data_IF_817677814678
#
_entry.id   IF_817677814678
#
_cell.length_a   1.000
_cell.length_b   1.000
_cell.length_c   1.000
_cell.angle_alpha   90.00
_cell.angle_beta   90.00
_cell.angle_gamma   90.00
#
_symmetry.space_group_name_H-M   'P 1'
#
loop_
_entity.id
_entity.type
_entity.pdbx_description
1 polymer ?
#
# COMPACT_ATOMS: atom_id res chain seq x y z
N UNK A 1 -18.31 16.63 -5.02
CA UNK A 1 -18.82 15.39 -3.77
C UNK A 1 -17.29 15.31 -3.29
N UNK A 2 -17.35 15.16 -1.68
CA UNK A 2 -16.49 14.74 -0.85
C UNK A 2 -16.38 13.11 -0.16
N UNK A 3 -15.44 13.20 -0.29
CA UNK A 3 -14.62 11.55 0.49
C UNK A 3 -13.74 11.87 1.15
N UNK A 4 -14.06 11.45 2.73
CA UNK A 4 -13.52 11.74 3.92
C UNK A 4 -13.10 10.29 4.23
N UNK A 5 -11.85 10.01 4.84
CA UNK A 5 -11.43 8.98 5.19
C UNK A 5 -11.36 9.17 7.25
N UNK A 6 -12.69 8.87 7.23
CA UNK A 6 -12.74 8.66 9.14
C UNK A 6 -12.55 7.27 9.88
N UNK A 7 -12.79 7.27 11.10
CA UNK A 7 -12.77 6.23 12.24
C UNK A 7 -13.35 5.16 11.71
N UNK A 8 -14.60 5.41 11.52
CA UNK A 8 -14.91 4.33 11.14
C UNK A 8 -15.05 3.66 9.52
N UNK A 9 -13.99 4.43 8.89
CA UNK A 9 -13.46 3.41 8.07
C UNK A 9 -12.62 2.86 7.87
N UNK A 10 -11.56 3.90 8.78
CA UNK A 10 -10.58 2.62 9.08
C UNK A 10 -10.74 1.08 9.63
N UNK A 11 -11.82 1.15 10.65
CA UNK A 11 -12.72 0.19 11.32
C UNK A 11 -12.83 -0.86 10.62
N UNK A 12 -13.41 -0.30 9.14
CA UNK A 12 -14.33 -1.18 8.41
C UNK A 12 -12.83 -1.99 7.10
N UNK A 13 -11.46 -0.85 6.90
CA UNK A 13 -10.79 -1.36 6.48
C UNK A 13 -10.15 -2.62 7.28
N UNK A 14 -9.65 -2.57 8.32
CA UNK A 14 -9.36 -3.53 9.43
C UNK A 14 -10.11 -4.47 9.15
N UNK A 15 -11.76 -4.83 9.58
CA UNK A 15 -12.35 -5.85 9.19
C UNK A 15 -12.23 -6.54 7.83
N UNK A 16 -12.17 -5.80 6.84
CA UNK A 16 -11.76 -6.37 5.65
C UNK A 16 -10.27 -7.27 6.00
N UNK A 17 -9.50 -6.68 5.86
CA UNK A 17 -8.23 -7.28 6.60
C UNK A 17 -8.14 -8.16 7.45
N UNK A 18 -8.92 -8.49 8.27
CA UNK A 18 -9.10 -9.59 9.57
C UNK A 18 -9.93 -10.57 9.02
N UNK A 19 -10.71 -10.30 7.82
CA UNK A 19 -11.34 -11.42 7.34
C UNK A 19 -10.12 -12.12 5.67
N UNK A 20 -9.64 -11.20 5.48
CA UNK A 20 -9.21 -11.62 4.34
C UNK A 20 -7.66 -12.70 5.15
N UNK A 21 -7.29 -12.01 6.85
CA UNK A 21 -6.54 -12.87 7.03
C UNK A 21 -7.00 -14.55 7.56
N UNK A 22 -7.98 -14.62 7.96
CA UNK A 22 -8.90 -15.35 8.45
C UNK A 22 -9.10 -16.71 7.11
N UNK A 23 -9.95 -16.01 6.21
CA UNK A 23 -9.53 -16.93 4.39
C UNK A 23 -8.39 -17.48 4.62
N UNK A 24 -7.28 -16.49 4.68
CA UNK A 24 -6.09 -16.86 3.89
C UNK A 24 -5.21 -17.84 4.79
N UNK A 25 -5.77 -17.61 6.00
CA UNK A 25 -4.68 -18.27 6.95
C UNK A 25 -3.60 -19.26 6.84
N UNK A 26 -4.07 -20.10 6.10
CA UNK A 26 -2.69 -21.19 5.64
C UNK A 26 -2.09 -20.93 4.80
N UNK A 27 -2.17 -20.36 4.07
CA UNK A 27 -1.04 -19.57 2.86
C UNK A 27 -0.28 -18.38 3.82
N UNK A 28 -0.61 -17.48 4.40
CA UNK A 28 -0.36 -16.43 5.08
C UNK A 28 0.95 -17.60 6.40
N UNK A 29 0.41 -18.12 7.16
CA UNK A 29 1.16 -19.12 7.84
C UNK A 29 2.33 -19.75 7.34
N UNK A 30 2.20 -20.45 6.01
CA UNK A 30 2.95 -20.80 4.97
C UNK A 30 4.72 -19.59 4.66
N UNK A 31 3.94 -18.59 4.11
CA UNK A 31 4.60 -17.77 4.16
C UNK A 31 5.66 -16.86 5.09
N UNK A 32 4.98 -16.52 6.41
CA UNK A 32 5.61 -16.30 7.42
C UNK A 32 6.87 -17.31 8.00
N UNK A 33 6.08 -18.51 7.84
CA UNK A 33 7.16 -19.59 7.96
C UNK A 33 8.37 -19.73 7.68
N UNK A 34 7.72 -20.00 5.88
CA UNK A 34 9.18 -19.66 5.26
C UNK A 34 9.96 -18.47 5.31
N UNK A 35 9.52 -17.43 5.56
CA UNK A 35 10.29 -16.19 5.79
C UNK A 35 11.69 -16.87 6.97
N UNK A 36 11.00 -17.25 8.19
CA UNK A 36 11.65 -17.40 9.80
C UNK A 36 12.51 -18.57 9.03
N UNK A 37 12.24 -19.57 8.59
CA UNK A 37 12.72 -20.78 8.53
C UNK A 37 14.56 -20.11 7.65
N UNK A 38 14.24 -19.75 6.52
CA UNK A 38 14.84 -19.39 5.41
C UNK A 38 15.95 -17.97 6.36
N UNK A 39 15.41 -17.06 6.93
CA UNK A 39 16.02 -15.89 7.63
C UNK A 39 17.05 -16.77 8.79
N UNK A 40 16.35 -17.49 9.67
CA UNK A 40 17.19 -18.52 10.74
C UNK A 40 18.19 -19.39 9.72
N UNK A 41 18.03 -19.95 9.19
CA UNK A 41 19.19 -20.73 8.00
C UNK A 41 20.25 -19.60 7.55
N UNK A 42 20.43 -18.24 7.58
CA UNK A 42 21.01 -17.30 7.02
C UNK A 42 21.94 -16.55 7.75
N UNK A 43 21.42 -16.59 9.37
CA UNK A 43 21.68 -15.97 10.51
C UNK A 43 21.74 -16.42 11.63
N UNK A 44 22.37 -17.98 11.67
CA UNK A 44 22.98 -18.65 12.41
C UNK A 44 21.94 -18.94 13.79
N UNK A 45 20.25 -19.50 13.12
CA UNK A 45 19.92 -19.69 14.06
C UNK A 45 18.89 -18.46 15.11
N UNK A 46 19.18 -17.07 14.57
CA UNK A 46 19.11 -16.19 15.68
C UNK A 46 17.52 -16.23 14.97
N UNK A 47 16.21 -16.37 15.97
CA UNK A 47 15.31 -15.49 15.76
C UNK A 47 14.93 -13.89 15.93
N UNK A 48 15.90 -13.57 16.91
CA UNK A 48 15.72 -12.01 17.22
C UNK A 48 15.90 -11.36 15.98
N UNK A 49 16.93 -11.94 15.26
CA UNK A 49 17.26 -11.08 13.64
C UNK A 49 16.51 -11.21 12.75
N UNK A 50 15.91 -12.16 12.77
CA UNK A 50 14.58 -13.07 12.11
C UNK A 50 13.86 -11.61 11.99
N UNK A 51 13.10 -11.82 13.35
CA UNK A 51 12.33 -10.81 13.50
C UNK A 51 12.56 -9.01 12.96
N UNK A 52 13.89 -8.69 13.22
CA UNK A 52 13.96 -7.65 12.65
C UNK A 52 14.15 -7.43 11.64
N UNK A 53 14.49 -8.54 10.37
CA UNK A 53 14.67 -8.04 9.33
C UNK A 53 12.96 -8.46 8.94
N UNK A 54 11.88 -9.22 9.76
CA UNK A 54 10.37 -9.01 9.38
C UNK A 54 10.26 -7.48 9.40
N UNK A 55 10.49 -6.74 10.34
CA UNK A 55 10.02 -5.82 10.89
C UNK A 55 11.10 -4.63 9.57
N UNK A 56 12.03 -4.64 9.15
CA UNK A 56 12.91 -3.85 8.37
C UNK A 56 12.42 -4.41 6.62
N UNK A 57 11.99 -5.41 6.70
CA UNK A 57 11.30 -5.38 5.34
C UNK A 57 9.82 -4.89 5.14
N UNK A 58 8.92 -4.94 6.50
CA UNK A 58 7.91 -4.22 5.90
C UNK A 58 7.99 -3.06 6.05
N UNK A 59 8.61 -2.29 6.78
CA UNK A 59 8.95 -0.57 6.63
C UNK A 59 9.70 -0.20 5.51
N UNK A 60 10.73 -1.42 4.85
CA UNK A 60 10.87 -0.90 3.93
C UNK A 60 9.70 -1.05 2.39
N UNK A 61 9.17 -1.92 2.59
CA UNK A 61 7.96 -1.83 1.67
C UNK A 61 7.09 -0.42 1.91
N UNK A 62 6.65 -0.13 3.52
CA UNK A 62 5.85 0.89 3.25
C UNK A 62 6.74 2.00 2.74
N UNK A 63 7.86 2.56 2.77
CA UNK A 63 9.10 3.48 2.18
C UNK A 63 8.54 3.32 0.80
N UNK A 64 8.66 2.26 0.22
CA UNK A 64 8.83 2.29 -1.40
C UNK A 64 7.27 2.44 -1.75
N UNK A 65 6.04 1.53 -1.08
CA UNK A 65 4.88 2.61 -1.45
C UNK A 65 4.85 3.54 -1.19
N UNK A 66 4.79 4.40 -0.81
CA UNK A 66 4.60 5.75 -0.65
C UNK A 66 5.58 6.47 -1.57
N UNK A 67 6.84 5.88 -1.78
CA UNK A 67 7.74 6.99 -2.86
C UNK A 67 7.00 6.12 -4.50
N UNK A 68 6.20 5.39 -4.41
CA UNK A 68 5.23 4.95 -5.83
C UNK A 68 4.85 5.94 -5.90
N UNK A 69 3.90 6.28 -4.96
CA UNK A 69 2.31 7.05 -5.03
C UNK A 69 2.91 8.12 -5.41
N UNK A 70 3.95 8.95 -4.93
CA UNK A 70 4.68 10.13 -4.90
C UNK A 70 5.24 10.21 -6.20
N UNK A 71 6.42 9.34 -7.03
CA UNK A 71 6.46 9.08 -8.11
C UNK A 71 5.19 9.09 -9.47
N UNK A 72 4.41 8.46 -8.62
CA UNK A 72 3.33 8.78 -9.98
C UNK A 72 2.49 10.54 -9.83
N UNK A 73 2.19 10.87 -8.71
CA UNK A 73 1.99 11.89 -8.43
C UNK A 73 2.42 12.99 -9.45
N UNK A 74 4.22 12.44 -9.54
CA UNK A 74 5.14 13.57 -10.04
C UNK A 74 4.85 13.53 -11.66
N UNK A 75 4.52 12.29 -12.25
CA UNK A 75 4.64 12.32 -13.47
C UNK A 75 2.63 12.98 -13.82
N UNK A 76 1.99 12.48 -13.24
CA UNK A 76 0.88 13.51 -13.44
C UNK A 76 1.12 14.95 -13.64
N UNK A 77 2.14 15.70 -12.74
CA UNK A 77 2.18 16.86 -12.63
C UNK A 77 1.97 17.43 -11.11
N UNK A 78 1.43 16.79 -10.24
CA UNK A 78 1.02 16.81 -9.07
C UNK A 78 2.77 17.15 -8.15
N UNK A 79 2.76 17.83 -6.90
CA UNK A 79 3.53 18.28 -6.25
C UNK A 79 3.90 17.44 -5.00
N UNK A 80 4.45 16.43 -4.86
CA UNK A 80 4.63 15.72 -3.44
C UNK A 80 4.93 15.85 -2.07
N UNK A 81 4.52 15.74 -1.04
CA UNK A 81 5.80 16.32 0.37
C UNK A 81 5.40 14.84 1.08
N UNK A 82 6.71 14.10 0.85
CA UNK A 82 6.50 12.61 1.90
C UNK A 82 6.77 13.15 3.42
N UNK A 83 6.04 12.69 4.15
CA UNK A 83 6.12 12.62 6.00
C UNK A 83 6.63 11.28 6.42
N UNK A 84 8.01 11.25 6.79
CA UNK A 84 8.28 10.15 7.66
C UNK A 84 7.83 10.19 9.09
N UNK A 85 7.03 9.16 9.65
CA UNK A 85 7.18 9.26 11.38
C UNK A 85 7.88 7.65 11.89
N UNK A 86 8.78 7.15 11.73
CA UNK A 86 9.37 6.12 12.65
C UNK A 86 9.55 4.93 11.06
N UNK A 87 8.42 4.34 11.86
CA UNK A 87 7.71 3.28 10.99
C UNK A 87 6.82 3.37 9.30
N UNK A 88 6.08 4.58 9.86
CA UNK A 88 4.72 5.18 9.14
C UNK A 88 5.59 6.08 8.18
N UNK A 89 5.51 5.76 6.29
CA UNK A 89 5.61 6.72 5.88
C UNK A 89 4.28 7.05 5.06
N UNK A 90 4.00 8.59 4.71
CA UNK A 90 2.90 9.00 3.97
C UNK A 90 3.20 10.17 3.06
N UNK A 91 2.69 9.75 1.45
CA UNK A 91 2.86 11.07 0.71
C UNK A 91 1.39 11.78 0.26
N UNK A 92 1.99 12.77 0.40
CA UNK A 92 0.40 13.81 0.08
C UNK A 92 0.86 15.10 -1.17
N UNK A 93 -0.30 14.97 -2.09
CA UNK A 93 -0.29 15.75 -2.59
C UNK A 93 -0.69 17.38 -2.09
N UNK A 94 0.29 18.20 -2.59
CA UNK A 94 0.14 19.79 -1.94
C UNK A 94 -0.27 20.91 -2.87
N UNK A 95 -0.14 20.99 -4.48
CA UNK A 95 -0.18 21.21 -5.48
C UNK A 95 -2.06 21.77 -5.31
N UNK A 96 -2.85 21.26 -5.48
CA UNK A 96 -3.72 21.20 -5.10
C UNK A 96 -5.05 21.06 -6.36
N UNK A 97 -3.88 20.28 -7.06
CA UNK A 97 -4.12 20.35 -8.87
C UNK A 97 -5.58 19.46 -9.02
N UNK A 98 -6.21 19.62 -10.01
CA UNK A 98 -7.51 18.99 -10.12
C UNK A 98 -6.70 17.47 -11.27
N UNK A 99 -6.61 16.40 -11.25
CA UNK A 99 -6.00 15.10 -11.73
C UNK A 99 -6.96 14.41 -12.31
N UNK A 100 -7.40 14.01 -13.15
CA UNK A 100 -8.18 13.58 -14.15
C UNK A 100 -8.88 12.06 -12.93
N UNK A 101 -10.04 11.60 -12.86
CA UNK A 101 -10.31 10.30 -12.62
C UNK A 101 -9.35 9.12 -12.60
N UNK A 102 -8.91 9.31 -14.20
CA UNK A 102 -7.96 7.47 -14.61
C UNK A 102 -6.85 7.84 -13.84
N UNK A 103 -6.32 9.44 -14.01
CA UNK A 103 -4.93 9.36 -13.57
C UNK A 103 -4.58 9.21 -12.40
N UNK A 104 -5.82 9.56 -11.21
CA UNK A 104 -6.13 9.17 -9.49
C UNK A 104 -6.16 7.73 -9.43
N UNK A 105 -6.99 6.91 -10.28
CA UNK A 105 -7.04 5.28 -10.29
C UNK A 105 -5.76 5.23 -10.39
N UNK A 106 -5.26 5.63 -11.48
CA UNK A 106 -3.65 4.82 -11.70
C UNK A 106 -2.62 5.30 -10.48
N UNK A 107 -2.89 6.10 -10.15
CA UNK A 107 -2.41 6.62 -9.06
C UNK A 107 -2.31 5.77 -7.33
N UNK A 108 -3.17 5.56 -7.38
CA UNK A 108 -3.89 4.80 -6.15
C UNK A 108 -3.45 3.20 -6.34
N UNK A 109 -3.64 2.15 -7.61
CA UNK A 109 -3.31 1.04 -7.91
C UNK A 109 -1.75 1.15 -8.20
N UNK A 110 -0.97 2.19 -8.33
CA UNK A 110 0.71 2.03 -8.94
C UNK A 110 1.27 1.12 -7.76
N UNK A 111 1.21 1.30 -6.21
CA UNK A 111 2.31 1.10 -5.43
C UNK A 111 1.59 -0.98 -5.73
N UNK A 112 0.51 -1.08 -5.68
CA UNK A 112 -0.16 -2.31 -5.24
C UNK A 112 0.93 -3.02 -6.45
N UNK A 113 0.48 -2.55 -8.06
CA UNK A 113 0.66 -2.93 -9.52
C UNK A 113 2.65 -3.67 -9.24
N UNK A 114 3.10 -2.06 -8.94
CA UNK A 114 4.78 -2.22 -9.51
C UNK A 114 5.32 -3.15 -8.43
N UNK A 115 4.86 -2.90 -6.72
CA UNK A 115 5.52 -3.39 -6.39
C UNK A 115 5.16 -5.18 -6.20
N UNK A 116 4.07 -5.30 -6.31
CA UNK A 116 3.38 -6.81 -6.79
C UNK A 116 4.04 -7.76 -7.64
N UNK A 117 4.41 -6.90 -9.17
CA UNK A 117 5.44 -7.38 -10.07
C UNK A 117 6.71 -7.38 -9.51
N UNK A 118 7.27 -6.78 -8.66
CA UNK A 118 8.76 -6.61 -8.35
C UNK A 118 8.83 -8.10 -7.56
N UNK A 119 7.86 -8.31 -6.61
CA UNK A 119 8.05 -9.14 -5.86
C UNK A 119 7.95 -10.98 -7.03
N UNK A 120 7.50 -11.29 -7.85
CA UNK A 120 7.96 -12.10 -8.47
C UNK A 120 9.31 -12.25 -9.15
N UNK A 121 10.24 -11.37 -9.09
CA UNK A 121 11.45 -11.42 -9.60
C UNK A 121 12.16 -11.82 -8.10
N UNK A 122 11.84 -12.01 -7.30
CA UNK A 122 12.79 -12.19 -5.79
C UNK A 122 12.37 -13.77 -5.38
N UNK A 123 13.02 -13.91 -4.65
CA UNK A 123 13.02 -15.61 -4.33
C UNK A 123 11.94 -15.59 -3.18
N UNK A 124 11.26 -16.98 -3.59
CA UNK A 124 10.28 -17.06 -2.96
C UNK A 124 9.50 -16.88 -1.52
N UNK A 125 10.36 -17.19 -0.73
CA UNK A 125 10.26 -16.93 0.67
C UNK A 125 10.39 -15.34 1.23
N UNK A 126 11.09 -14.58 0.18
CA UNK A 126 10.95 -12.96 0.15
C UNK A 126 9.89 -12.40 -0.53
N UNK A 127 10.09 -12.84 -1.67
CA UNK A 127 9.01 -12.64 -2.85
C UNK A 127 7.25 -12.47 -2.20
N UNK A 128 7.20 -13.50 -1.74
CA UNK A 128 5.90 -14.02 -1.21
C UNK A 128 5.49 -13.02 -0.04
N UNK A 129 6.40 -13.05 0.71
CA UNK A 129 6.62 -11.70 2.31
C UNK A 129 6.28 -10.51 1.65
N UNK A 130 6.97 -9.91 0.79
CA UNK A 130 6.79 -8.79 -0.04
C UNK A 130 5.35 -8.33 -0.61
N UNK A 131 4.81 -9.63 -1.33
CA UNK A 131 4.02 -9.32 -2.04
C UNK A 131 2.29 -8.91 -0.93
N UNK A 132 2.39 -10.33 -0.04
CA UNK A 132 1.44 -10.34 0.46
C UNK A 132 1.10 -9.00 1.71
N UNK A 133 2.27 -8.45 1.96
CA UNK A 133 2.27 -7.29 2.90
C UNK A 133 2.14 -6.07 2.40
N UNK A 134 2.08 -5.68 1.25
CA UNK A 134 1.78 -5.02 0.17
C UNK A 134 0.19 -5.18 -0.20
N UNK A 135 -0.08 -5.86 -0.07
CA UNK A 135 -1.66 -6.60 -0.60
C UNK A 135 -2.22 -6.25 0.39
N UNK A 136 -1.90 -6.66 1.59
CA UNK A 136 -2.87 -5.97 2.92
C UNK A 136 -2.96 -4.73 2.84
N UNK A 137 -1.10 -4.13 2.59
CA UNK A 137 -1.23 -2.57 2.88
C UNK A 137 -2.18 -1.56 2.01
N UNK A 138 -2.53 -1.96 1.04
CA UNK A 138 -3.12 -1.64 -0.28
C UNK A 138 -4.42 -2.14 -0.21
N UNK A 139 -5.07 -2.21 1.00
CA UNK A 139 -6.45 -2.59 0.99
C UNK A 139 -7.68 -1.21 0.88
N UNK A 140 -6.61 0.05 1.49
CA UNK A 140 -7.11 1.56 1.55
C UNK A 140 -7.29 1.67 0.07
N UNK A 141 -5.90 1.35 -0.52
CA UNK A 141 -6.18 2.00 -1.61
C UNK A 141 -7.32 1.70 -3.29
N UNK A 142 -7.17 0.48 -2.86
CA UNK A 142 -8.18 -0.85 -3.40
C UNK A 142 -9.68 -0.06 -3.23
N UNK A 143 -9.64 0.06 -1.58
CA UNK A 143 -11.18 0.47 -1.62
C UNK A 143 -11.67 1.66 -1.87
N UNK A 144 -10.35 2.70 -2.03
CA UNK A 144 -10.53 3.73 -2.54
C UNK A 144 -11.02 4.22 -3.86
N UNK A 145 -10.10 3.08 -4.82
CA UNK A 145 -10.49 2.92 -6.65
C UNK A 145 -11.23 2.63 -6.64
N UNK A 146 -12.00 1.10 -5.95
CA UNK A 146 -13.35 0.75 -6.79
C UNK A 146 -14.36 1.81 -6.29
N UNK A 147 -14.39 2.66 -4.85
CA UNK A 147 -14.86 3.69 -4.60
C UNK A 147 -14.42 4.79 -5.61
N UNK A 148 -14.26 4.94 -7.09
CA UNK A 148 -14.16 5.93 -7.70
C UNK A 148 -14.69 5.61 -9.19
N UNK A 149 -15.19 4.02 -8.93
CA UNK A 149 -16.32 3.63 -10.45
C UNK A 149 -17.52 4.53 -10.52
N UNK A 150 -17.95 5.20 -9.31
CA UNK A 150 -19.30 5.70 -9.20
C UNK A 150 -19.52 6.89 -10.14
N UNK A 151 -18.26 7.61 -10.02
CA UNK A 151 -18.03 8.91 -10.80
C UNK A 151 -17.90 8.71 -12.59
N UNK A 152 -18.28 10.02 -12.98
CA UNK A 152 -18.11 10.01 -14.29
C UNK A 152 -16.81 10.35 -14.86
N UNK A 153 -16.45 9.70 -15.90
CA UNK A 153 -14.69 9.12 -16.50
C UNK A 153 -13.86 10.81 -16.30
N UNK A 154 -14.97 11.97 -16.78
CA UNK A 154 -14.85 13.81 -16.74
C UNK A 154 -14.15 14.03 -15.82
N UNK A 155 -14.53 13.35 -14.47
CA UNK A 155 -14.54 14.32 -13.01
C UNK A 155 -13.32 13.73 -12.95
N UNK A 156 -13.12 15.41 -12.38
CA UNK A 156 -11.17 15.64 -11.80
C UNK A 156 -10.95 15.40 -10.28
N UNK A 157 -10.31 14.92 -9.70
CA UNK A 157 -10.11 14.80 -8.52
C UNK A 157 -9.08 15.84 -7.84
N UNK A 158 -9.74 16.15 -6.43
CA UNK A 158 -8.12 16.98 -5.81
C UNK A 158 -7.72 16.22 -4.58
N UNK A 159 -6.90 15.57 -4.45
CA UNK A 159 -6.36 14.74 -3.26
C UNK A 159 -6.27 16.11 -2.19
N UNK A 160 -6.31 15.21 -0.72
CA UNK A 160 -6.57 16.19 0.20
C UNK A 160 -5.72 14.90 0.92
N UNK A 161 -5.32 15.58 2.67
CA UNK A 161 -4.57 14.81 3.71
C UNK A 161 -5.37 13.45 4.30
N UNK A 162 -6.83 14.08 4.02
CA UNK A 162 -7.56 12.86 4.99
C UNK A 162 -8.56 12.31 3.67
N UNK A 163 -8.88 12.34 2.43
CA UNK A 163 -9.46 11.58 1.65
C UNK A 163 -9.46 12.83 -0.17
N UNK A 164 -10.18 12.67 -0.42
CA UNK A 164 -10.55 14.05 -1.83
C UNK A 164 -11.79 14.46 -2.34
N UNK A 165 -11.42 15.45 -3.10
CA UNK A 165 -13.14 16.05 -3.64
C UNK A 165 -13.25 15.44 -4.99
N UNK A 166 -14.08 15.27 -5.96
CA UNK A 166 -14.56 14.88 -7.04
C UNK A 166 -15.23 16.18 -7.58
N UNK A 167 -14.60 16.51 -8.75
CA UNK A 167 -15.57 17.83 -8.75
C UNK A 167 -16.05 16.96 -10.37
N UNK A 168 -16.84 17.10 -10.24
CA UNK A 168 -18.03 16.58 -12.02
C UNK A 168 -17.80 17.50 -12.97
#
# INVERSE_FOLDING_TARGET
MEFKITNKLHLKLLFIALIFSIIFHNYLNTIIFNFFKKSMDIFNYSITISFILLMATITMITIAHELIHGLTFTIFGGKVKYKFKFIYAATEEVSNKPISLTQFTIILLAPITVISLFSLLLPNWIGSLIFVSNLIGSIGDLYMSIGLIKYPYDSKIIDKPYGYYVKL
#
